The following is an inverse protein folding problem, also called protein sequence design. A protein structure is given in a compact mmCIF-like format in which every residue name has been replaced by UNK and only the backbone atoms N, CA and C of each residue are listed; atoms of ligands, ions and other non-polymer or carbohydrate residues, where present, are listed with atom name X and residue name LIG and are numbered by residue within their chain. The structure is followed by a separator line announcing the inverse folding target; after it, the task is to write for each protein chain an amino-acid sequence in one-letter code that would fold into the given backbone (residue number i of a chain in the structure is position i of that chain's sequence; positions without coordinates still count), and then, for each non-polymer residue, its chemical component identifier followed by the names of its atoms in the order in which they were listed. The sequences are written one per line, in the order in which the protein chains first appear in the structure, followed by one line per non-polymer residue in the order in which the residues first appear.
data_IF_055645471187
#
_entry.id   IF_055645471187
#
_cell.length_a   1.000
_cell.length_b   1.000
_cell.length_c   1.000
_cell.angle_alpha   90.00
_cell.angle_beta   90.00
_cell.angle_gamma   90.00
#
_symmetry.space_group_name_H-M   'P 1'
#
loop_
_entity.id
_entity.type
_entity.pdbx_description
1 polymer ?
#
# COMPACT_ATOMS: atom_id res chain seq x y z
N UNK A 1 19.14 2.98 5.01
CA UNK A 1 18.83 3.47 3.88
C UNK A 1 18.94 4.95 3.32
N UNK A 2 19.05 5.69 2.76
CA UNK A 2 19.31 7.23 2.37
C UNK A 2 18.61 7.72 2.95
N UNK A 3 18.54 8.54 3.69
CA UNK A 3 17.71 9.69 4.53
C UNK A 3 16.67 10.39 3.93
N UNK A 4 16.73 10.72 2.43
CA UNK A 4 15.96 11.62 1.66
C UNK A 4 14.54 10.03 1.42
N UNK A 5 15.65 9.06 0.75
CA UNK A 5 14.07 8.28 0.47
C UNK A 5 13.52 7.84 2.25
N UNK A 6 13.70 7.83 3.23
CA UNK A 6 13.30 7.82 4.60
C UNK A 6 11.84 8.56 4.35
N UNK A 7 12.30 10.04 4.50
CA UNK A 7 11.79 11.11 4.62
C UNK A 7 10.41 11.24 3.50
N UNK A 8 10.87 10.80 1.94
CA UNK A 8 9.84 10.39 1.11
C UNK A 8 8.46 9.64 1.44
N UNK A 9 9.44 7.70 2.26
CA UNK A 9 8.47 7.27 2.10
C UNK A 9 7.03 7.51 3.48
N UNK A 10 8.33 8.25 3.97
CA UNK A 10 7.30 8.53 5.42
C UNK A 10 5.94 9.59 4.85
N UNK A 11 6.22 10.31 3.94
CA UNK A 11 5.20 11.43 2.92
C UNK A 11 4.24 10.19 2.63
N UNK A 12 4.76 9.53 1.85
CA UNK A 12 3.88 8.35 1.07
C UNK A 12 2.82 7.75 2.02
N UNK A 13 3.75 7.35 3.08
CA UNK A 13 2.44 6.68 4.13
C UNK A 13 1.66 7.66 4.81
N UNK A 14 1.80 8.63 5.07
CA UNK A 14 1.09 9.69 5.40
C UNK A 14 -0.33 10.22 4.79
N UNK A 15 0.69 10.28 3.41
CA UNK A 15 -0.73 11.03 2.35
C UNK A 15 -1.46 9.47 2.03
N UNK A 16 -1.11 8.58 1.99
CA UNK A 16 -2.05 7.00 1.70
C UNK A 16 -2.94 6.73 2.71
N UNK A 17 -2.77 6.81 4.30
CA UNK A 17 -2.75 6.62 5.23
C UNK A 17 -4.33 8.08 5.53
N UNK A 18 -4.38 9.26 4.78
CA UNK A 18 -5.11 10.50 5.32
C UNK A 18 -6.57 10.08 3.83
N UNK A 19 -5.71 9.79 2.75
CA UNK A 19 -6.61 9.47 1.52
C UNK A 19 -7.74 8.42 1.40
N UNK A 20 -6.73 6.85 2.28
CA UNK A 20 -7.28 5.78 2.27
C UNK A 20 -8.10 5.50 3.59
N UNK A 21 -9.05 6.02 4.42
CA UNK A 21 -9.60 6.20 5.54
C UNK A 21 -11.08 5.44 5.03
N UNK A 22 -10.58 4.24 4.91
CA UNK A 22 -11.76 3.33 4.45
C UNK A 22 -12.16 2.08 5.54
N UNK A 23 -13.49 2.02 5.75
CA UNK A 23 -13.56 0.52 7.16
C UNK A 23 -13.86 -0.70 6.05
N UNK A 24 -14.03 -0.82 4.49
CA UNK A 24 -13.83 -2.27 4.27
C UNK A 24 -12.29 -2.56 3.66
N UNK A 25 -11.91 -1.72 4.32
CA UNK A 25 -10.48 -2.36 3.84
C UNK A 25 -9.09 -2.07 5.14
N UNK A 26 -7.97 -2.99 5.24
CA UNK A 26 -6.60 -2.75 6.09
C UNK A 26 -5.73 -2.99 5.67
N UNK A 27 -5.14 -1.49 5.75
CA UNK A 27 -4.04 -1.13 5.02
C UNK A 27 -2.69 -1.52 6.30
N UNK A 28 -1.92 -2.77 5.51
CA UNK A 28 -0.53 -2.82 5.95
C UNK A 28 0.76 -2.17 5.80
N UNK A 29 1.63 -1.75 6.12
CA UNK A 29 2.83 -1.41 5.69
C UNK A 29 4.00 -2.11 6.08
N UNK A 30 5.03 -2.73 5.02
CA UNK A 30 5.67 -2.88 4.94
C UNK A 30 7.26 -2.21 4.32
N UNK A 31 7.31 -1.39 5.03
CA UNK A 31 8.35 -0.31 5.01
C UNK A 31 9.42 0.07 6.00
N UNK A 32 10.91 -0.62 5.77
CA UNK A 32 11.88 -1.01 7.19
C UNK A 32 12.51 -0.12 7.41
N UNK A 33 12.36 1.05 8.59
CA UNK A 33 12.54 2.03 9.54
C UNK A 33 11.63 3.05 9.05
N UNK A 34 10.78 2.83 8.60
CA UNK A 34 9.31 4.03 8.29
C UNK A 34 8.04 3.24 9.04
N UNK A 35 7.31 2.09 8.57
CA UNK A 35 5.90 1.84 8.81
C UNK A 35 6.13 0.12 8.62
N UNK A 36 6.64 -0.44 9.72
CA UNK A 36 6.41 -2.11 10.03
C UNK A 36 5.26 -2.38 10.63
N UNK A 37 3.92 -2.29 10.39
CA UNK A 37 2.63 -2.84 10.66
C UNK A 37 2.64 -4.18 10.25
N UNK A 38 2.75 -4.49 9.25
CA UNK A 38 2.28 -5.83 8.39
C UNK A 38 3.03 -7.05 9.26
N UNK A 39 2.38 -8.03 10.19
CA UNK A 39 3.12 -8.87 10.63
C UNK A 39 4.52 -9.82 9.85
N UNK A 40 3.99 -9.94 8.65
CA UNK A 40 4.88 -10.64 7.85
C UNK A 40 5.76 -9.78 7.00
N UNK A 41 6.31 -8.71 7.06
CA UNK A 41 7.21 -7.72 6.75
C UNK A 41 8.29 -8.54 6.36
N UNK A 42 8.69 -8.49 5.12
CA UNK A 42 10.31 -9.18 4.48
C UNK A 42 10.77 -8.22 4.14
N UNK A 43 11.87 -7.94 5.17
CA UNK A 43 12.90 -6.79 5.59
C UNK A 43 13.75 -7.46 4.10
N UNK A 44 14.06 -8.58 3.77
CA UNK A 44 15.17 -8.80 2.75
C UNK A 44 14.16 -8.41 0.93
N UNK A 45 12.65 -8.62 0.95
CA UNK A 45 12.17 -8.60 0.11
C UNK A 45 11.47 -7.39 -0.63
N UNK A 46 12.46 -5.89 -0.01
CA UNK A 46 11.89 -4.48 -0.18
C UNK A 46 10.55 -4.08 0.34
N UNK A 47 10.76 -2.82 0.30
CA UNK A 47 9.55 -2.18 0.65
C UNK A 47 8.12 -2.33 0.47
N UNK A 48 6.81 -2.71 0.56
CA UNK A 48 5.66 -3.08 0.15
C UNK A 48 4.40 -2.65 0.75
N UNK A 49 3.48 -1.89 0.19
CA UNK A 49 2.06 -2.16 0.99
C UNK A 49 1.58 -3.40 0.77
N UNK A 50 0.44 -3.50 1.61
CA UNK A 50 -0.57 -4.66 1.58
C UNK A 50 -1.66 -4.33 1.89
N UNK A 51 -2.90 -4.53 0.97
CA UNK A 51 -3.96 -3.81 0.90
C UNK A 51 -5.02 -5.19 1.12
N UNK A 52 -5.80 -5.06 2.58
CA UNK A 52 -6.74 -6.20 2.64
C UNK A 52 -8.16 -5.79 2.58
N UNK A 53 -8.86 -6.72 2.23
CA UNK A 53 -10.19 -6.74 2.29
C UNK A 53 -10.72 -6.71 4.08
N UNK A 54 -11.71 -6.26 4.84
CA UNK A 54 -11.30 -6.42 6.23
C UNK A 54 -12.45 -7.51 6.46
N UNK A 55 -13.56 -7.94 5.54
CA UNK A 55 -14.50 -8.87 5.40
C UNK A 55 -13.80 -10.29 5.17
N UNK A 56 -12.80 -10.48 4.11
CA UNK A 56 -12.06 -11.17 3.87
C UNK A 56 -10.85 -10.87 3.35
N UNK A 57 -10.17 -12.15 4.51
CA UNK A 57 -9.04 -12.01 4.18
C UNK A 57 -7.91 -12.57 3.29
N UNK A 58 -8.37 -13.47 2.47
CA UNK A 58 -7.82 -14.58 1.38
C UNK A 58 -8.25 -13.32 0.40
N UNK A 59 -8.69 -12.29 0.30
CA UNK A 59 -8.35 -11.11 -0.56
C UNK A 59 -7.95 -9.88 -0.07
N UNK A 60 -6.12 -10.42 -1.00
CA UNK A 60 -5.14 -9.67 -0.26
C UNK A 60 -4.42 -8.21 -2.02
N UNK A 61 -4.15 -7.78 -1.35
CA UNK A 61 -2.85 -7.04 -2.99
C UNK A 61 -2.02 -6.78 -2.23
N UNK A 62 -0.64 -6.66 -3.10
CA UNK A 62 0.49 -6.49 -2.33
C UNK A 62 1.14 -5.31 -3.25
N UNK A 63 1.19 -4.19 -2.65
CA UNK A 63 2.15 -3.01 -3.96
C UNK A 63 3.65 -2.84 -3.68
N UNK A 64 4.32 -3.66 -3.96
CA UNK A 64 5.77 -3.88 -4.64
C UNK A 64 6.28 -2.71 -4.30
N UNK A 65 7.03 -1.68 -3.94
CA UNK A 65 7.73 0.21 -3.92
C UNK A 65 9.15 -0.68 -4.22
N UNK A 66 9.04 -1.09 -5.53
CA UNK A 66 10.39 -1.25 -6.53
C UNK A 66 11.25 0.02 -6.45
N UNK A 67 12.28 -0.45 -6.88
CA UNK A 67 13.12 1.05 -6.98
C UNK A 67 12.93 1.78 -8.34
N UNK A 68 12.13 1.48 -9.52
CA UNK A 68 11.64 2.48 -10.26
C UNK A 68 10.33 3.19 -9.71
N UNK A 69 9.61 2.56 -8.54
CA UNK A 69 8.47 3.20 -8.17
C UNK A 69 8.67 4.30 -7.57
N UNK A 70 10.30 4.05 -6.34
CA UNK A 70 10.90 4.97 -5.91
C UNK A 70 11.72 6.27 -6.38
N UNK A 71 11.74 5.98 -7.71
CA UNK A 71 12.16 7.39 -8.67
C UNK A 71 11.05 8.28 -8.86
N UNK A 72 9.83 7.63 -8.75
CA UNK A 72 8.96 8.76 -8.82
C UNK A 72 8.74 9.65 -8.04
N UNK A 73 7.75 11.06 -7.99
CA UNK A 73 7.60 11.40 -6.88
C UNK A 73 6.64 11.23 -5.84
N UNK A 74 7.10 11.74 -4.66
CA UNK A 74 6.30 11.12 -3.34
C UNK A 74 4.32 11.10 -3.89
N UNK A 75 3.69 12.63 -4.11
CA UNK A 75 2.42 12.80 -4.62
C UNK A 75 1.86 11.71 -5.83
N UNK A 76 2.98 11.37 -6.91
CA UNK A 76 2.93 10.29 -8.09
C UNK A 76 2.66 8.80 -6.89
N UNK A 77 3.26 8.64 -6.36
CA UNK A 77 3.29 7.45 -5.62
C UNK A 77 2.13 7.07 -5.00
N UNK A 78 1.90 8.26 -4.31
CA UNK A 78 0.61 8.17 -3.48
C UNK A 78 -0.88 8.19 -4.56
N UNK A 79 -0.45 8.60 -5.42
CA UNK A 79 -1.82 9.10 -6.17
C UNK A 79 -1.95 7.51 -7.40
N UNK A 80 -0.86 7.06 -7.86
CA UNK A 80 -0.71 5.19 -7.61
C UNK A 80 -1.26 4.10 -7.35
N UNK A 81 -1.08 4.24 -5.65
CA UNK A 81 -1.38 3.82 -4.79
C UNK A 81 -2.64 3.87 -4.60
N UNK A 82 -3.33 4.88 -4.33
CA UNK A 82 -4.63 5.52 -4.55
C UNK A 82 -5.54 4.63 -5.07
N UNK A 83 -5.14 4.81 -6.53
CA UNK A 83 -5.88 3.93 -7.62
C UNK A 83 -5.95 2.55 -8.18
N UNK A 84 -4.73 2.06 -7.23
CA UNK A 84 -4.26 0.83 -7.33
C UNK A 84 -5.73 0.00 -6.48
N UNK A 85 -5.60 0.78 -4.87
CA UNK A 85 -6.49 0.44 -4.10
C UNK A 85 -7.59 0.69 -4.22
N UNK A 86 -8.66 1.48 -5.07
CA UNK A 86 -9.98 1.77 -5.68
C UNK A 86 -10.18 0.75 -6.60
N UNK A 87 -9.22 0.28 -7.86
CA UNK A 87 -9.35 -0.67 -8.76
C UNK A 87 -9.25 -1.69 -8.12
N UNK A 88 -8.83 -2.10 -6.68
CA UNK A 88 -8.87 -3.27 -6.00
C UNK A 88 -10.17 -3.49 -5.18
N UNK A 89 -10.93 -2.19 -4.43
CA UNK A 89 -11.87 -2.18 -4.42
C UNK A 89 -13.09 -2.83 -5.16
N UNK A 90 -13.03 -2.05 -6.39
CA UNK A 90 -13.71 -2.24 -7.56
C UNK A 90 -13.84 -3.84 -8.10
N UNK A 91 -12.79 -4.28 -8.07
CA UNK A 91 -12.32 -6.01 -8.45
C UNK A 91 -12.93 -6.85 -7.39
N UNK A 92 -13.04 -6.38 -6.27
CA UNK A 92 -13.55 -7.28 -5.04
C UNK A 92 -14.83 -7.31 -5.20
N UNK A 93 -15.52 -6.12 -4.98
CA UNK A 93 -17.02 -5.84 -5.50
C UNK A 93 -18.06 -6.40 -6.26
N UNK A 94 -16.70 -6.22 -7.84
CA UNK A 94 -17.12 -7.26 -8.90
C UNK A 94 -17.07 -8.75 -8.48
N UNK A 95 -16.59 -8.82 -8.20
CA UNK A 95 -15.98 -10.63 -7.75
C UNK A 95 -17.11 -11.31 -6.49
N UNK A 96 -17.71 -10.33 -5.66
CA UNK A 96 -18.69 -10.51 -4.50
C UNK A 96 -19.94 -10.45 -5.14
N UNK A 97 -20.09 -9.68 -6.07
CA UNK A 97 -21.71 -9.40 -6.97
C UNK A 97 -21.83 -10.72 -7.81
N UNK A 98 -20.88 -11.35 -8.49
CA UNK A 98 -20.56 -12.20 -9.04
C UNK A 98 -21.37 -11.61 -10.63
N UNK A 99 -20.26 -12.39 -11.62
CA UNK A 99 -20.43 -13.18 -13.24
C UNK A 99 -21.61 -13.29 -13.52
#
# INVERSE_FOLDING_TARGET
METALKEKLEKIVEQVNVLMIDPDIEIEYCIPEVATTAEKCDINGGPYISVKHTDNKYIEKKIVLTDTYLKESSEKIASMITFTIEQFKLQVDANLMGA
#
